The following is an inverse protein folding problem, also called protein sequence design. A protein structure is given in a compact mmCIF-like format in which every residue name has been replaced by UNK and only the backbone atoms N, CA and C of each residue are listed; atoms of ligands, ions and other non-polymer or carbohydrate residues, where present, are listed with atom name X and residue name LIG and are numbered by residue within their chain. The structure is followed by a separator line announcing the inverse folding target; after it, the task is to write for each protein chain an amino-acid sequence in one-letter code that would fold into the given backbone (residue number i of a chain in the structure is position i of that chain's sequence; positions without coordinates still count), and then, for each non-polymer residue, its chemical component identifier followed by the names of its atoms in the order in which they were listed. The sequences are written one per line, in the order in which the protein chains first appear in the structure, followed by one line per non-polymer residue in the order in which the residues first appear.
data_IF_940776296451
#
_entry.id   IF_940776296451
#
_cell.length_a   1.000
_cell.length_b   1.000
_cell.length_c   1.000
_cell.angle_alpha   90.00
_cell.angle_beta   90.00
_cell.angle_gamma   90.00
#
_symmetry.space_group_name_H-M   'P 1'
#
loop_
_entity.id
_entity.type
_entity.pdbx_description
1 polymer ?
#
# COMPACT_ATOMS: atom_id res chain seq x y z
N UNK A 1 -8.86 4.49 12.74
CA UNK A 1 -7.84 4.41 11.73
C UNK A 1 -7.98 4.62 10.48
N UNK A 2 -8.05 4.94 9.47
CA UNK A 2 -8.58 5.09 7.76
C UNK A 2 -8.04 4.26 7.18
N UNK A 3 -7.84 3.93 6.12
CA UNK A 3 -7.11 3.19 5.13
C UNK A 3 -7.80 4.00 3.89
N UNK A 4 -6.25 4.12 3.27
CA UNK A 4 -6.70 4.55 1.52
C UNK A 4 -6.05 3.40 0.90
N UNK A 5 -6.81 2.73 -0.30
CA UNK A 5 -7.00 1.62 -0.76
C UNK A 5 -5.53 2.07 -2.17
N UNK A 6 -5.06 2.89 -2.65
CA UNK A 6 -3.85 2.94 -3.64
C UNK A 6 -3.53 4.71 -3.27
N UNK A 7 -2.33 4.94 -3.75
CA UNK A 7 -1.61 6.29 -3.78
C UNK A 7 -2.32 7.27 -4.28
N UNK A 8 -3.04 6.26 -5.58
CA UNK A 8 -4.02 7.26 -6.00
C UNK A 8 -5.46 7.94 -5.78
N UNK A 9 -5.59 7.11 -4.92
CA UNK A 9 -7.28 7.19 -3.80
C UNK A 9 -7.50 8.48 -3.25
N UNK A 10 -8.65 9.45 -2.95
CA UNK A 10 -8.55 9.81 -2.32
C UNK A 10 -9.05 9.56 -0.81
N UNK A 11 -9.14 10.15 0.20
CA UNK A 11 -9.75 9.81 1.50
C UNK A 11 -10.27 10.74 2.35
N UNK A 12 -11.56 11.24 2.69
CA UNK A 12 -11.77 12.17 2.86
C UNK A 12 -11.60 11.65 5.19
N UNK A 13 -10.11 12.48 5.58
CA UNK A 13 -10.77 12.12 6.98
C UNK A 13 -10.93 13.41 8.26
N UNK A 14 -12.01 13.13 9.04
CA UNK A 14 -12.83 14.07 9.86
C UNK A 14 -12.11 14.22 11.29
N UNK A 15 -11.63 15.45 11.63
CA UNK A 15 -11.11 15.46 12.55
C UNK A 15 -12.41 16.46 13.28
N UNK A 16 -12.74 15.67 14.38
CA UNK A 16 -13.67 16.46 15.33
C UNK A 16 -13.32 17.20 16.45
N UNK A 17 -13.30 18.37 16.97
CA UNK A 17 -12.71 19.55 17.70
C UNK A 17 -13.82 19.68 18.63
N UNK A 18 -15.16 19.07 18.98
CA UNK A 18 -16.13 19.58 19.68
C UNK A 18 -15.77 19.20 21.15
N UNK A 19 -15.26 18.40 21.45
CA UNK A 19 -14.70 18.47 22.96
C UNK A 19 -13.67 19.32 23.14
N UNK A 20 -12.69 19.11 22.30
CA UNK A 20 -11.51 20.59 22.04
C UNK A 20 -11.81 22.07 22.31
N UNK A 21 -12.58 22.49 21.62
CA UNK A 21 -13.11 23.84 21.41
C UNK A 21 -14.89 23.96 22.35
N UNK A 22 -15.00 22.86 22.94
CA UNK A 22 -16.69 23.29 23.33
C UNK A 22 -17.62 23.78 22.89
N UNK A 23 -17.79 25.19 23.74
CA UNK A 23 -19.23 26.12 22.81
C UNK A 23 -18.98 27.05 21.47
N UNK A 24 -17.15 26.90 21.50
CA UNK A 24 -17.06 28.35 20.96
C UNK A 24 -16.70 27.50 19.39
N UNK A 25 -17.33 28.15 18.28
CA UNK A 25 -16.79 28.12 16.61
C UNK A 25 -15.50 27.79 16.42
N UNK A 26 -15.64 27.05 15.63
CA UNK A 26 -14.14 27.16 14.62
C UNK A 26 -13.91 28.28 13.83
N UNK A 27 -12.34 28.93 13.68
CA UNK A 27 -12.47 30.05 12.77
C UNK A 27 -11.70 29.95 11.67
N UNK A 28 -10.63 29.27 11.93
CA UNK A 28 -9.24 28.69 11.01
C UNK A 28 -8.58 27.91 11.05
N UNK A 29 -8.00 27.28 9.97
CA UNK A 29 -7.49 26.08 10.44
C UNK A 29 -5.88 26.39 9.63
N UNK A 30 -5.14 26.22 11.17
CA UNK A 30 -3.55 26.83 10.87
C UNK A 30 -2.30 26.04 10.31
N UNK A 31 -2.57 24.98 10.78
CA UNK A 31 -1.39 23.89 10.09
C UNK A 31 -2.02 22.31 9.96
N UNK A 32 -1.65 21.80 9.09
CA UNK A 32 -2.17 20.71 8.63
C UNK A 32 -0.81 19.92 7.56
N UNK A 33 -0.67 18.67 8.35
CA UNK A 33 0.84 18.02 8.74
C UNK A 33 0.19 16.58 8.45
N UNK A 34 1.60 15.74 7.69
CA UNK A 34 1.26 14.33 7.20
C UNK A 34 2.86 13.84 7.79
N UNK A 35 3.28 12.69 8.72
CA UNK A 35 4.44 12.40 8.84
C UNK A 35 4.51 11.26 8.92
N UNK A 36 4.75 10.15 7.81
CA UNK A 36 4.97 8.95 7.58
C UNK A 36 5.67 8.16 9.26
N UNK A 37 5.55 6.94 9.44
CA UNK A 37 6.15 6.09 10.69
C UNK A 37 7.33 5.81 10.34
N UNK A 38 7.62 5.46 8.57
CA UNK A 38 9.18 5.34 7.83
C UNK A 38 9.81 6.20 7.90
N UNK A 39 11.00 6.52 7.98
CA UNK A 39 11.95 7.71 7.58
C UNK A 39 11.96 7.53 5.97
N UNK A 40 11.79 8.69 5.62
CA UNK A 40 11.98 8.85 3.64
C UNK A 40 11.34 8.30 3.10
N UNK A 41 9.88 8.33 3.88
CA UNK A 41 8.85 8.12 2.67
C UNK A 41 8.15 9.53 2.55
N UNK A 42 7.23 9.40 1.30
CA UNK A 42 6.87 10.50 0.96
C UNK A 42 5.40 10.40 2.05
N UNK A 43 5.23 12.38 2.59
CA UNK A 43 4.47 12.45 3.23
C UNK A 43 3.16 12.70 2.26
N UNK A 44 1.82 12.15 3.05
CA UNK A 44 0.17 12.13 2.35
C UNK A 44 0.50 13.68 1.90
N UNK A 45 -0.74 13.91 0.85
CA UNK A 45 -0.83 15.62 -0.27
C UNK A 45 -2.28 15.55 0.62
N UNK A 46 -2.32 16.76 1.18
CA UNK A 46 -3.45 17.71 0.95
C UNK A 46 -4.30 17.92 -0.10
N UNK A 47 -4.91 17.73 -0.25
CA UNK A 47 -5.89 17.91 -1.73
C UNK A 47 -7.11 19.06 -1.43
N UNK A 48 -7.79 18.42 -0.75
CA UNK A 48 -8.69 19.81 -0.24
C UNK A 48 -8.89 20.00 1.57
N UNK A 49 -9.75 20.97 2.00
CA UNK A 49 -9.74 20.97 3.37
C UNK A 49 -11.68 21.80 3.31
N UNK A 50 -12.44 21.42 4.40
CA UNK A 50 -13.04 22.18 4.92
C UNK A 50 -13.58 21.85 6.37
N UNK A 51 -14.10 23.25 6.83
CA UNK A 51 -14.78 23.28 8.39
C UNK A 51 -16.12 22.99 8.12
N UNK A 52 -16.97 22.09 8.77
CA UNK A 52 -18.42 22.10 8.62
C UNK A 52 -18.77 22.13 10.29
N UNK A 53 -18.98 23.09 11.29
CA UNK A 53 -19.46 23.05 12.37
C UNK A 53 -17.96 23.09 13.51
N UNK A 54 -17.98 22.09 13.89
CA UNK A 54 -17.01 21.68 14.61
C UNK A 54 -16.01 20.59 14.08
N UNK A 55 -16.45 19.98 12.86
CA UNK A 55 -15.55 19.36 12.65
C UNK A 55 -14.60 19.76 11.67
N UNK A 56 -13.34 19.46 11.51
CA UNK A 56 -12.32 19.70 9.73
C UNK A 56 -12.14 18.23 9.15
N UNK A 57 -12.69 18.71 7.77
CA UNK A 57 -12.40 17.32 6.82
C UNK A 57 -11.57 17.38 6.18
N UNK A 58 -10.46 17.08 5.84
CA UNK A 58 -9.20 17.01 5.28
C UNK A 58 -9.39 15.75 4.32
N UNK A 59 -9.18 16.15 2.98
CA UNK A 59 -9.14 15.19 1.80
C UNK A 59 -7.60 15.34 1.31
N UNK A 60 -7.14 13.55 1.56
CA UNK A 60 -6.27 13.09 1.13
C UNK A 60 -5.70 12.50 0.22
N UNK A 61 -4.60 12.62 -0.31
CA UNK A 61 -4.02 11.56 -1.56
C UNK A 61 -2.45 11.05 -1.20
N UNK A 62 -1.77 10.24 -2.27
CA UNK A 62 -0.90 9.77 -1.99
C UNK A 62 0.12 8.97 -1.14
N UNK A 63 0.79 9.31 -0.61
CA UNK A 63 1.43 8.44 0.67
C UNK A 63 2.30 7.56 -0.75
N UNK A 64 2.92 6.58 0.63
CA UNK A 64 3.95 5.47 0.02
C UNK A 64 3.35 3.99 0.30
N UNK A 65 3.06 2.85 -0.10
CA UNK A 65 2.19 2.12 -0.05
C UNK A 65 2.98 1.30 1.21
N UNK A 66 2.25 0.56 2.44
CA UNK A 66 2.66 -0.25 3.44
C UNK A 66 2.96 0.67 4.20
N UNK A 67 2.59 2.34 4.10
CA UNK A 67 3.22 3.03 5.41
C UNK A 67 1.86 3.63 6.27
N UNK A 68 2.03 3.77 7.39
CA UNK A 68 1.23 4.37 8.08
C UNK A 68 1.67 6.03 8.98
N UNK A 69 0.68 6.61 8.59
CA UNK A 69 0.72 8.34 8.48
C UNK A 69 0.04 8.61 10.19
N UNK A 70 0.89 9.43 10.67
CA UNK A 70 0.33 10.44 11.96
C UNK A 70 0.16 11.70 11.09
N UNK A 71 -1.27 12.40 11.07
CA UNK A 71 -1.76 13.43 10.44
C UNK A 71 -2.20 14.30 11.99
N UNK A 72 -1.77 15.88 11.53
CA UNK A 72 -1.97 16.71 12.68
C UNK A 72 -2.41 18.28 12.25
N UNK A 73 -3.86 18.26 12.54
CA UNK A 73 -4.26 19.54 12.33
C UNK A 73 -4.46 20.26 13.25
N UNK A 74 -3.98 21.39 13.17
CA UNK A 74 -4.36 22.78 14.13
C UNK A 74 -5.03 23.72 13.72
N UNK A 75 -6.01 24.41 14.57
CA UNK A 75 -6.96 25.04 14.33
C UNK A 75 -6.96 26.19 15.34
N UNK A 76 -7.85 27.27 14.94
CA UNK A 76 -8.37 28.58 16.27
C UNK A 76 -9.32 28.89 15.98
N UNK A 77 -9.88 28.62 17.15
CA UNK A 77 -11.40 29.01 17.41
C UNK A 77 -11.97 30.73 17.55
N UNK A 78 -12.71 31.17 17.54
CA UNK A 78 -13.40 32.39 17.32
C UNK A 78 -12.98 33.25 18.87
N UNK A 79 -12.42 32.37 19.52
CA UNK A 79 -11.67 33.22 21.02
C UNK A 79 -10.64 33.44 20.34
N UNK A 80 -9.90 32.55 19.58
CA UNK A 80 -8.41 32.91 19.19
C UNK A 80 -7.44 31.66 20.14
N UNK A 81 -7.93 30.57 20.70
CA UNK A 81 -7.50 29.87 21.44
C UNK A 81 -6.97 28.26 19.93
N UNK A 82 -5.49 27.94 20.63
CA UNK A 82 -5.32 27.18 19.59
C UNK A 82 -5.66 25.66 20.16
N UNK A 83 -6.12 24.92 18.91
CA UNK A 83 -6.48 23.49 19.00
C UNK A 83 -5.90 22.58 18.34
N UNK A 84 -5.19 21.63 18.76
CA UNK A 84 -5.04 20.34 18.03
C UNK A 84 -5.10 19.04 18.44
N UNK A 85 -5.33 18.40 16.81
CA UNK A 85 -5.93 16.94 17.23
C UNK A 85 -5.00 16.07 16.03
N UNK A 86 -4.57 14.94 16.37
CA UNK A 86 -4.31 14.03 15.58
C UNK A 86 -5.10 12.63 14.75
N UNK A 87 -4.54 12.10 13.53
CA UNK A 87 -5.47 11.41 12.64
C UNK A 87 -4.18 10.07 12.49
N UNK A 88 -4.74 8.83 12.19
CA UNK A 88 -3.56 7.59 11.88
C UNK A 88 -4.61 7.23 10.59
N UNK A 89 -4.04 7.22 9.56
CA UNK A 89 -4.12 6.81 8.46
C UNK A 89 -3.12 5.98 7.87
N UNK A 90 -3.75 4.67 6.93
CA UNK A 90 -2.76 4.07 6.11
C UNK A 90 -3.24 4.04 5.05
N UNK A 91 -1.93 3.82 4.48
CA UNK A 91 -1.96 3.77 2.19
C UNK A 91 -2.07 2.29 2.76
N UNK A 92 -2.24 1.49 2.11
CA UNK A 92 -2.53 0.08 1.79
C UNK A 92 -2.69 -0.03 -0.09
N UNK A 93 -2.43 0.15 -0.45
CA UNK A 93 -2.77 -0.50 -1.88
C UNK A 93 -3.84 -1.86 -2.16
N UNK A 94 -4.42 -1.96 -1.70
CA UNK A 94 -5.64 -3.16 -2.16
C UNK A 94 -5.27 -3.63 -3.92
N UNK A 95 -4.57 -3.04 -4.82
CA UNK A 95 -4.12 -3.40 -6.26
C UNK A 95 -3.81 -4.62 -5.88
N UNK A 96 -4.69 -6.38 -6.76
CA UNK A 96 -3.84 -7.27 -7.40
C UNK A 96 -3.03 -6.23 -8.36
N UNK A 97 -1.65 -6.24 -7.91
CA UNK A 97 -0.65 -5.57 -9.46
C UNK A 97 0.40 -7.28 -9.32
N UNK A 98 -0.18 -7.77 -10.11
CA UNK A 98 1.27 -8.63 -10.56
C UNK A 98 2.58 -7.77 -11.09
N UNK A 99 3.70 -8.15 -10.46
CA UNK A 99 4.92 -7.86 -10.53
C UNK A 99 4.86 -8.02 -12.14
N UNK A 100 5.14 -7.26 -13.15
CA UNK A 100 5.45 -7.56 -14.36
C UNK A 100 6.64 -6.79 -14.73
N UNK A 101 6.92 -8.16 -16.06
CA UNK A 101 8.32 -8.22 -16.47
C UNK A 101 9.74 -9.29 -15.29
N UNK A 102 8.99 -9.72 -14.44
CA UNK A 102 9.67 -10.93 -13.29
C UNK A 102 9.51 -11.62 -14.31
N UNK A 103 11.01 -12.39 -15.19
CA UNK A 103 10.16 -13.64 -15.79
C UNK A 103 11.30 -14.78 -15.32
N UNK A 104 10.69 -15.55 -14.97
CA UNK A 104 12.19 -16.93 -14.64
C UNK A 104 11.83 -17.57 -16.03
N UNK A 105 12.81 -18.51 -16.21
CA UNK A 105 13.07 -19.15 -17.06
C UNK A 105 12.10 -20.01 -18.21
N UNK A 106 10.97 -20.73 -16.90
CA UNK A 106 10.32 -21.25 -17.07
C UNK A 106 8.81 -20.94 -16.81
N UNK A 107 8.28 -20.02 -16.00
CA UNK A 107 7.30 -19.72 -15.19
C UNK A 107 7.44 -18.00 -14.95
N UNK A 108 6.40 -17.50 -15.81
CA UNK A 108 6.10 -15.96 -15.19
C UNK A 108 5.49 -15.78 -13.87
N UNK A 109 5.83 -14.75 -13.23
CA UNK A 109 5.12 -14.43 -12.45
C UNK A 109 3.33 -14.08 -12.36
N UNK A 110 3.05 -13.58 -13.50
CA UNK A 110 1.61 -13.49 -14.08
C UNK A 110 0.99 -14.76 -14.41
N UNK A 111 2.16 -15.80 -15.39
CA UNK A 111 1.67 -17.28 -15.69
C UNK A 111 1.11 -17.84 -13.89
N UNK A 112 2.17 -17.58 -13.01
CA UNK A 112 1.82 -18.35 -12.11
C UNK A 112 0.94 -17.93 -11.20
N UNK A 113 0.21 -16.72 -11.22
CA UNK A 113 -1.00 -15.66 -10.70
C UNK A 113 -2.10 -16.01 -11.36
N UNK A 114 -1.74 -16.42 -13.13
CA UNK A 114 -3.30 -16.68 -13.79
C UNK A 114 -3.37 -18.40 -13.26
N UNK A 115 -2.87 -19.37 -12.77
CA UNK A 115 -3.12 -20.47 -12.92
C UNK A 115 -3.47 -20.56 -11.22
N UNK A 116 -2.90 -20.11 -10.38
CA UNK A 116 -3.34 -20.08 -8.76
C UNK A 116 -4.20 -19.37 -8.25
N UNK A 117 -4.54 -18.15 -8.64
CA UNK A 117 -5.50 -16.87 -8.73
C UNK A 117 -4.69 -16.28 -7.52
N UNK A 118 -4.91 -14.99 -7.55
CA UNK A 118 -4.70 -13.90 -6.80
C UNK A 118 -4.47 -14.05 -4.91
N UNK A 119 -5.63 -14.50 -4.64
CA UNK A 119 -6.25 -15.02 -3.28
C UNK A 119 -5.24 -15.98 -2.58
N UNK A 120 -4.95 -16.85 -3.42
CA UNK A 120 -4.17 -18.00 -3.10
C UNK A 120 -2.71 -17.69 -2.73
N UNK A 121 -1.93 -17.10 -3.73
CA UNK A 121 -0.87 -15.97 -4.20
C UNK A 121 -0.46 -15.25 -2.75
N UNK A 122 -1.96 -14.23 -2.42
CA UNK A 122 -1.56 -14.11 -1.36
C UNK A 122 -1.57 -14.35 -0.30
N UNK A 123 -2.28 -15.71 -0.04
CA UNK A 123 -2.26 -16.30 1.51
C UNK A 123 -1.15 -17.36 1.43
N UNK A 124 -0.27 -17.09 0.44
CA UNK A 124 0.93 -18.04 0.40
C UNK A 124 2.02 -16.81 0.97
N UNK A 125 2.01 -15.46 0.18
CA UNK A 125 2.97 -14.98 0.47
C UNK A 125 2.79 -13.46 1.36
N UNK A 126 1.77 -13.46 1.85
CA UNK A 126 1.38 -11.89 2.76
C UNK A 126 1.80 -12.45 4.14
N UNK A 127 3.25 -12.86 4.66
CA UNK A 127 3.29 -12.97 5.83
C UNK A 127 3.25 -12.12 7.00
N UNK A 128 3.13 -10.59 6.61
CA UNK A 128 2.74 -9.57 6.74
C UNK A 128 1.32 -9.03 7.41
N UNK A 129 0.30 -9.79 7.10
CA UNK A 129 -0.92 -9.81 6.54
C UNK A 129 -1.68 -8.75 6.16
N UNK A 130 -0.66 -7.90 5.20
CA UNK A 130 -0.86 -6.97 3.99
C UNK A 130 -1.93 -6.84 3.15
N UNK A 131 -2.17 -8.21 2.74
CA UNK A 131 -3.73 -8.87 1.70
C UNK A 131 -3.44 -8.44 0.10
N UNK A 132 -1.44 -8.51 0.16
CA UNK A 132 -0.69 -8.24 -1.31
C UNK A 132 -0.06 -9.53 -1.45
N UNK A 133 0.24 -9.41 -2.61
CA UNK A 133 1.15 -10.35 -3.05
C UNK A 133 2.80 -10.01 -2.97
N UNK A 134 3.93 -11.04 -1.87
CA UNK A 134 4.93 -10.49 -1.96
C UNK A 134 5.78 -10.74 -3.17
N UNK A 135 5.61 -10.04 -4.29
CA UNK A 135 6.63 -9.80 -5.19
C UNK A 135 7.95 -10.36 -5.61
N UNK A 136 8.66 -9.83 -4.59
CA UNK A 136 10.27 -10.02 -4.12
C UNK A 136 10.16 -11.78 -3.68
N UNK A 137 9.03 -12.48 -2.71
CA UNK A 137 8.97 -13.55 -2.06
C UNK A 137 8.56 -14.67 -3.17
N UNK A 138 7.60 -14.36 -4.51
CA UNK A 138 7.10 -15.08 -5.12
C UNK A 138 8.56 -15.34 -6.05
N UNK A 139 9.19 -14.47 -6.31
CA UNK A 139 10.16 -14.24 -7.23
C UNK A 139 10.99 -15.34 -7.33
N UNK A 140 12.10 -14.97 -5.95
CA UNK A 140 12.77 -15.93 -5.05
C UNK A 140 12.62 -17.55 -5.11
N UNK A 141 10.97 -17.77 -4.86
CA UNK A 141 10.65 -18.92 -4.77
C UNK A 141 10.28 -19.85 -6.16
N UNK A 142 9.77 -18.86 -7.43
CA UNK A 142 10.32 -19.21 -9.08
C UNK A 142 11.51 -19.63 -9.49
N UNK A 143 12.75 -18.53 -8.70
CA UNK A 143 13.75 -18.96 -9.36
C UNK A 143 14.45 -20.11 -8.54
N UNK A 144 14.35 -20.49 -7.23
CA UNK A 144 14.36 -21.64 -6.35
C UNK A 144 14.21 -22.83 -7.02
N UNK A 145 12.52 -22.81 -7.64
CA UNK A 145 12.69 -24.00 -9.06
C UNK A 145 12.56 -24.01 -10.15
N UNK A 146 12.92 -22.86 -10.60
CA UNK A 146 13.96 -22.70 -11.86
C UNK A 146 14.91 -23.31 -11.50
N UNK A 147 15.93 -22.93 -10.67
CA UNK A 147 17.59 -24.09 -10.67
C UNK A 147 16.89 -25.42 -10.17
N UNK A 148 16.04 -25.67 -9.57
CA UNK A 148 15.48 -27.13 -9.66
C UNK A 148 15.82 -27.58 -10.91
N UNK A 149 14.46 -27.32 -11.75
CA UNK A 149 14.18 -27.79 -13.06
C UNK A 149 15.32 -27.97 -14.11
N UNK A 150 16.01 -27.17 -14.06
CA UNK A 150 17.50 -26.70 -14.83
C UNK A 150 18.63 -28.24 -14.29
N UNK A 151 18.14 -28.64 -12.88
CA UNK A 151 19.03 -29.62 -12.52
C UNK A 151 18.77 -30.79 -12.90
N UNK A 152 17.68 -30.85 -12.92
CA UNK A 152 17.10 -32.12 -13.67
C UNK A 152 17.09 -32.55 -15.00
N UNK A 153 17.36 -31.39 -16.12
CA UNK A 153 16.78 -31.27 -17.30
C UNK A 153 18.04 -30.81 -17.62
N UNK A 154 19.33 -29.85 -17.36
CA UNK A 154 20.50 -29.93 -17.74
C UNK A 154 21.41 -31.45 -17.97
N UNK A 155 21.26 -32.18 -17.52
CA UNK A 155 21.85 -33.54 -17.75
C UNK A 155 20.92 -34.10 -19.24
N UNK A 156 20.51 -33.76 -19.74
CA UNK A 156 20.08 -34.37 -21.23
C UNK A 156 19.72 -33.22 -22.31
N UNK A 157 19.74 -32.15 -21.46
CA UNK A 157 19.23 -31.01 -22.63
C UNK A 157 20.25 -29.53 -22.55
N UNK A 158 20.42 -29.03 -23.36
CA UNK A 158 21.13 -28.23 -23.15
C UNK A 158 19.98 -26.63 -22.49
N UNK A 159 20.25 -26.09 -21.43
CA UNK A 159 19.56 -25.03 -20.85
C UNK A 159 20.56 -23.34 -21.06
N UNK A 160 19.68 -22.26 -21.54
CA UNK A 160 18.24 -22.61 -21.41
C UNK A 160 17.83 -23.33 -22.79
N UNK A 161 16.11 -23.67 -22.69
CA UNK A 161 15.72 -24.59 -23.62
C UNK A 161 15.11 -23.47 -24.53
N UNK A 162 15.45 -23.83 -25.94
CA UNK A 162 14.79 -22.83 -26.68
C UNK A 162 13.03 -22.73 -27.26
N UNK A 163 12.78 -23.83 -26.29
CA UNK A 163 11.06 -23.57 -26.20
C UNK A 163 11.01 -24.17 -25.09
N UNK A 164 9.82 -23.69 -23.98
CA UNK A 164 9.30 -24.48 -22.74
C UNK A 164 8.56 -25.20 -23.00
N UNK A 165 8.53 -26.84 -23.04
CA UNK A 165 7.27 -27.32 -23.11
C UNK A 165 6.18 -26.91 -21.94
N UNK A 166 5.11 -27.35 -22.21
CA UNK A 166 4.45 -27.58 -20.89
C UNK A 166 4.59 -28.10 -19.47
N UNK A 167 4.73 -29.52 -19.62
CA UNK A 167 5.46 -30.01 -18.91
C UNK A 167 6.64 -29.65 -17.97
N UNK A 168 7.57 -28.28 -18.20
CA UNK A 168 8.83 -28.53 -17.73
C UNK A 168 7.47 -27.23 -17.15
N UNK A 169 6.75 -26.46 -17.00
CA UNK A 169 6.29 -25.29 -16.16
C UNK A 169 5.12 -25.96 -15.33
N UNK A 170 4.84 -27.10 -15.01
CA UNK A 170 4.27 -27.54 -14.39
C UNK A 170 5.01 -28.30 -13.19
N UNK A 171 6.50 -28.37 -13.54
CA UNK A 171 7.28 -28.76 -12.20
C UNK A 171 7.46 -27.43 -11.23
#
# INVERSE_FOLDING_TARGET
MVTIKAPTEQVIYSYDFTVAVGAAALAAVQVVTSTPRVAGAANMIETARTIIGSEVRIKWSGGADLNEYLTLVRITDTNGAIHELNGEIAVRAAGFEVPTGLASRYLTLEEYVARYGAAETIRLTDEASLRVINGPKLEEAIKDQTDIADAYIGNRYDTPLASVPRVVKSI
#
